data_IF_704765159340
#
_entry.id   IF_704765159340
#
_cell.length_a   1.000
_cell.length_b   1.000
_cell.length_c   1.000
_cell.angle_alpha   90.00
_cell.angle_beta   90.00
_cell.angle_gamma   90.00
#
_symmetry.space_group_name_H-M   'P 1'
#
loop_
_entity.id
_entity.type
_entity.pdbx_description
1 polymer ?
#
# COMPACT_ATOMS: atom_id res chain seq x y z
N UNK A 1 -7.02 18.94 9.91
CA UNK A 1 -7.92 17.93 10.82
C UNK A 1 -7.99 16.78 9.88
N UNK A 2 -7.36 15.37 9.66
CA UNK A 2 -7.53 14.65 9.10
C UNK A 2 -9.06 13.27 9.77
N UNK A 3 -9.85 13.52 8.61
CA UNK A 3 -11.23 12.54 8.65
C UNK A 3 -10.58 11.00 8.43
N UNK A 4 -10.98 10.19 9.44
CA UNK A 4 -10.96 8.46 8.83
C UNK A 4 -12.07 7.94 8.26
N UNK A 5 -12.35 7.04 7.43
CA UNK A 5 -13.41 6.78 7.45
C UNK A 5 -12.65 4.88 7.03
N UNK A 6 -13.36 4.00 7.90
CA UNK A 6 -13.22 2.82 7.44
C UNK A 6 -13.43 1.80 6.44
N UNK A 7 -13.10 2.55 5.52
CA UNK A 7 -12.90 1.96 3.86
C UNK A 7 -11.95 2.19 3.13
N UNK A 8 -11.44 1.30 1.97
CA UNK A 8 -10.13 1.10 0.87
C UNK A 8 -10.99 1.75 -0.17
N UNK A 9 -9.88 2.55 -0.51
CA UNK A 9 -9.95 3.36 -1.92
C UNK A 9 -10.68 2.54 -3.29
N UNK A 10 -10.47 1.48 -2.98
CA UNK A 10 -11.12 0.38 -4.17
C UNK A 10 -11.14 -1.17 -3.72
N UNK A 11 -12.32 -1.83 -4.02
CA UNK A 11 -11.86 -3.48 -3.71
C UNK A 11 -10.39 -4.22 -4.16
N UNK A 12 -10.50 -4.74 -3.05
CA UNK A 12 -9.27 -5.77 -3.28
C UNK A 12 -9.46 -7.30 -2.98
N UNK A 13 -9.33 -8.42 -3.63
CA UNK A 13 -9.40 -9.61 -3.94
C UNK A 13 -8.61 -10.11 -2.77
N UNK A 14 -9.54 -11.22 -2.26
CA UNK A 14 -8.29 -12.13 -1.08
C UNK A 14 -7.24 -12.82 -1.93
N UNK A 15 -6.09 -12.51 -1.23
CA UNK A 15 -5.09 -13.53 -1.62
C UNK A 15 -5.16 -14.90 -1.82
N UNK A 16 -4.76 -15.83 -2.40
CA UNK A 16 -4.89 -17.12 -2.39
C UNK A 16 -4.43 -17.96 -1.08
N UNK A 17 -2.86 -17.32 -1.11
CA UNK A 17 -1.66 -18.38 -0.40
C UNK A 17 -0.97 -16.69 0.10
N UNK A 18 -0.48 -16.75 1.11
CA UNK A 18 0.73 -15.80 1.73
C UNK A 18 1.95 -15.75 0.88
N UNK A 19 2.63 -14.81 0.02
CA UNK A 19 3.59 -14.26 -0.61
C UNK A 19 4.94 -13.28 0.03
N UNK A 20 5.46 -13.66 1.12
CA UNK A 20 6.36 -12.80 1.40
C UNK A 20 7.52 -11.96 0.24
N UNK A 21 7.49 -12.90 -0.50
CA UNK A 21 8.56 -12.03 -1.80
C UNK A 21 7.81 -11.31 -2.49
N UNK A 22 6.45 -11.79 -2.87
CA UNK A 22 5.88 -10.42 -3.46
C UNK A 22 5.06 -9.15 -2.76
N UNK A 23 5.06 -9.77 -1.16
CA UNK A 23 5.26 -8.98 -0.25
C UNK A 23 6.34 -7.43 -0.18
N UNK A 24 7.06 -8.07 -0.09
CA UNK A 24 8.50 -7.62 -0.22
C UNK A 24 9.20 -6.40 -1.52
N UNK A 25 8.35 -7.44 -2.65
CA UNK A 25 8.36 -6.33 -4.07
C UNK A 25 7.16 -5.00 -3.83
N UNK A 26 6.14 -5.19 -3.26
CA UNK A 26 5.56 -4.27 -3.53
C UNK A 26 5.37 -3.39 -2.08
N UNK A 27 6.81 -3.19 -1.29
CA UNK A 27 7.48 -2.37 -0.42
C UNK A 27 8.21 -1.16 -1.07
N UNK A 28 8.41 -1.72 -2.40
CA UNK A 28 9.01 -0.40 -2.87
C UNK A 28 8.18 0.79 -3.49
N UNK A 29 7.00 0.29 -4.04
CA UNK A 29 5.95 1.24 -4.15
C UNK A 29 5.04 1.98 -3.06
N UNK A 30 5.31 1.51 -1.91
CA UNK A 30 4.70 2.46 -0.41
C UNK A 30 5.98 3.21 0.25
N UNK A 31 7.29 2.51 -0.05
CA UNK A 31 8.22 2.94 0.76
C UNK A 31 9.37 3.59 0.35
N UNK A 32 9.31 2.89 -1.53
CA UNK A 32 10.74 2.95 -1.72
C UNK A 32 10.58 4.49 -2.32
N UNK A 33 11.93 4.86 -3.04
CA UNK A 33 12.01 6.22 -3.12
C UNK A 33 11.32 7.18 -3.77
N UNK A 34 10.27 6.66 -4.43
CA UNK A 34 9.25 6.61 -5.33
C UNK A 34 7.81 6.34 -5.23
N UNK A 35 7.95 5.89 -4.52
CA UNK A 35 6.66 5.15 -4.07
C UNK A 35 5.43 6.13 -2.91
N UNK A 36 4.31 5.26 -2.86
CA UNK A 36 3.46 6.68 -2.40
C UNK A 36 3.44 7.45 -0.79
N UNK A 37 4.33 6.70 -0.31
CA UNK A 37 4.70 7.85 0.94
C UNK A 37 5.63 9.05 0.61
N UNK A 38 6.14 8.77 -0.63
CA UNK A 38 7.23 10.05 -0.82
C UNK A 38 6.14 11.18 -1.47
N UNK A 39 5.47 10.77 -2.17
CA UNK A 39 4.26 11.84 -2.77
C UNK A 39 3.43 12.33 -1.65
N UNK A 40 2.86 11.28 -0.87
CA UNK A 40 2.38 11.63 -0.07
C UNK A 40 2.46 13.30 0.92
N UNK A 41 3.81 12.93 1.11
CA UNK A 41 4.88 13.75 2.17
C UNK A 41 5.44 15.08 1.63
N UNK A 42 5.57 15.08 0.47
CA UNK A 42 6.56 15.97 -0.52
C UNK A 42 5.66 17.56 -0.11
#
# INVERSE_FOLDING_TARGET
MISRFDKIAVDLPRPKNPSPNDAAAVQELLGGKFGEMSTLMN
#
